data_IF_784283811715
#
_entry.id   IF_784283811715
#
_cell.length_a   1.000
_cell.length_b   1.000
_cell.length_c   1.000
_cell.angle_alpha   90.00
_cell.angle_beta   90.00
_cell.angle_gamma   90.00
#
_symmetry.space_group_name_H-M   'P 1'
#
loop_
_entity.id
_entity.type
_entity.pdbx_description
1 polymer ?
#
# COMPACT_ATOMS: atom_id res chain seq x y z
N UNK A 1 9.68 17.91 -20.47
CA UNK A 1 9.57 17.76 -21.28
C UNK A 1 10.29 18.04 -22.73
N UNK A 2 11.15 18.65 -22.69
CA UNK A 2 12.10 18.88 -24.08
C UNK A 2 12.66 17.11 -24.27
N UNK A 3 13.19 16.80 -24.15
CA UNK A 3 13.43 15.41 -24.27
C UNK A 3 12.35 14.57 -24.68
N UNK A 4 11.19 14.63 -24.53
CA UNK A 4 10.36 14.01 -24.95
C UNK A 4 9.70 14.30 -26.36
N UNK A 5 9.78 15.91 -26.48
CA UNK A 5 9.77 15.81 -27.85
C UNK A 5 10.71 16.06 -28.60
N UNK A 6 11.90 15.74 -28.40
CA UNK A 6 13.25 15.24 -29.41
C UNK A 6 13.24 13.40 -29.29
N UNK A 7 12.78 13.28 -28.40
CA UNK A 7 12.45 11.40 -29.04
C UNK A 7 10.89 11.50 -30.10
N UNK A 8 10.05 11.94 -29.77
CA UNK A 8 9.03 11.62 -30.38
C UNK A 8 9.54 12.45 -32.06
N UNK A 9 10.50 13.27 -32.06
CA UNK A 9 10.80 13.57 -33.61
C UNK A 9 11.83 12.40 -34.28
N UNK A 10 13.00 12.09 -33.12
CA UNK A 10 13.81 11.19 -33.69
C UNK A 10 12.94 10.07 -34.31
N UNK A 11 12.26 9.76 -33.51
CA UNK A 11 11.12 8.22 -34.01
C UNK A 11 10.63 9.11 -35.30
N UNK A 12 9.49 9.51 -34.91
CA UNK A 12 9.18 10.45 -36.87
C UNK A 12 10.10 10.62 -37.79
N UNK A 13 11.28 10.78 -37.33
CA UNK A 13 12.67 11.12 -38.73
C UNK A 13 12.68 9.66 -39.18
N UNK A 14 13.13 8.50 -38.34
CA UNK A 14 13.47 7.14 -38.42
C UNK A 14 12.40 6.69 -39.38
N UNK A 15 11.46 6.54 -38.68
CA UNK A 15 9.71 6.28 -39.83
C UNK A 15 9.93 7.14 -41.32
N UNK A 16 10.19 8.54 -41.51
CA UNK A 16 9.97 9.28 -42.71
C UNK A 16 10.81 8.52 -43.39
N UNK A 17 12.51 8.58 -42.73
CA UNK A 17 13.50 8.16 -43.57
C UNK A 17 13.76 6.33 -44.15
N UNK A 18 12.62 5.24 -43.08
CA UNK A 18 12.70 4.52 -43.97
C UNK A 18 11.50 4.25 -44.97
N UNK A 19 10.94 5.10 -44.75
CA UNK A 19 9.41 5.02 -45.92
C UNK A 19 9.85 5.63 -47.31
N UNK A 20 10.27 6.73 -46.98
CA UNK A 20 10.75 7.33 -48.17
C UNK A 20 12.31 7.85 -48.75
N UNK A 21 13.08 7.53 -48.19
CA UNK A 21 14.48 7.61 -48.63
C UNK A 21 15.83 6.58 -48.23
N UNK A 22 16.94 6.64 -49.37
CA UNK A 22 17.91 5.82 -49.25
C UNK A 22 18.93 6.09 -48.20
N UNK A 23 18.66 4.96 -46.93
CA UNK A 23 19.60 5.23 -45.50
C UNK A 23 19.82 4.01 -45.74
N UNK A 24 21.52 3.24 -45.27
CA UNK A 24 21.89 2.29 -45.28
C UNK A 24 21.36 1.70 -44.39
N UNK A 25 21.33 0.53 -43.85
CA UNK A 25 21.08 -0.45 -42.54
C UNK A 25 22.09 0.10 -41.08
N UNK A 26 23.64 0.59 -41.27
CA UNK A 26 24.51 0.81 -40.51
C UNK A 26 24.12 2.12 -39.54
N UNK A 27 23.14 3.30 -40.25
CA UNK A 27 23.20 4.55 -40.34
C UNK A 27 21.80 4.42 -38.99
N UNK A 28 20.61 3.46 -39.91
CA UNK A 28 20.01 3.23 -38.51
C UNK A 28 19.99 2.58 -37.49
N UNK A 29 21.24 1.44 -37.33
CA UNK A 29 21.73 1.11 -36.10
C UNK A 29 22.25 1.99 -35.57
N UNK A 30 23.18 2.94 -36.03
CA UNK A 30 23.69 3.75 -35.32
C UNK A 30 22.54 4.98 -34.66
N UNK A 31 21.55 5.36 -34.82
CA UNK A 31 20.13 6.18 -34.39
C UNK A 31 19.90 5.45 -33.53
N UNK A 32 19.00 3.83 -33.65
CA UNK A 32 18.89 3.37 -32.82
C UNK A 32 19.80 3.07 -31.71
N UNK A 33 21.12 3.31 -31.38
CA UNK A 33 22.29 3.20 -30.49
C UNK A 33 22.06 4.26 -29.58
N UNK A 34 21.65 5.53 -29.94
CA UNK A 34 22.14 6.98 -29.81
C UNK A 34 20.33 7.11 -29.18
N UNK A 35 19.25 6.68 -29.49
CA UNK A 35 18.13 6.50 -28.90
C UNK A 35 18.13 5.49 -27.62
N UNK A 36 18.50 4.23 -27.69
CA UNK A 36 18.70 3.80 -26.67
C UNK A 36 19.17 4.13 -25.43
N UNK A 37 21.12 5.19 -25.50
CA UNK A 37 21.45 5.44 -24.53
C UNK A 37 20.72 6.81 -24.20
N UNK A 38 19.61 7.65 -25.00
CA UNK A 38 19.37 9.18 -24.65
C UNK A 38 17.63 7.85 -23.94
N UNK A 39 17.39 7.26 -23.97
CA UNK A 39 16.36 6.70 -23.22
C UNK A 39 16.71 6.13 -21.49
N UNK A 40 18.16 5.23 -21.85
CA UNK A 40 18.50 5.11 -20.57
C UNK A 40 19.07 6.27 -18.90
N UNK A 41 19.60 7.37 -19.88
CA UNK A 41 19.91 8.58 -18.84
C UNK A 41 18.36 9.32 -18.79
N UNK A 42 17.49 9.13 -19.49
CA UNK A 42 16.40 9.57 -19.06
C UNK A 42 15.66 8.76 -17.99
N UNK A 43 15.66 7.60 -17.80
CA UNK A 43 15.14 6.53 -17.02
C UNK A 43 16.01 6.81 -15.54
N UNK A 44 17.29 7.22 -15.66
CA UNK A 44 18.42 7.04 -14.68
C UNK A 44 18.08 8.73 -14.47
N UNK A 45 17.58 9.98 -14.87
CA UNK A 45 17.21 11.19 -14.56
C UNK A 45 15.37 10.67 -13.46
N UNK A 46 14.67 10.31 -14.07
CA UNK A 46 13.54 10.00 -13.46
C UNK A 46 13.63 9.14 -12.34
N UNK A 47 14.55 8.38 -12.44
CA UNK A 47 14.58 7.31 -10.84
C UNK A 47 15.50 8.04 -9.81
N UNK A 48 16.04 9.11 -10.12
CA UNK A 48 17.16 10.36 -9.10
C UNK A 48 15.90 11.22 -8.92
N UNK A 49 15.17 11.61 -9.48
CA UNK A 49 13.90 12.44 -9.21
C UNK A 49 13.13 11.46 -8.18
N UNK A 50 12.57 10.36 -8.39
CA UNK A 50 11.66 9.83 -7.56
C UNK A 50 12.02 9.52 -6.31
N UNK A 51 13.11 8.93 -6.05
CA UNK A 51 14.05 8.86 -4.63
C UNK A 51 14.39 10.20 -3.94
N UNK A 52 14.24 11.37 -4.34
CA UNK A 52 14.55 12.61 -4.24
C UNK A 52 13.29 12.89 -3.45
N UNK A 53 12.11 12.80 -4.57
CA UNK A 53 10.49 12.68 -4.01
C UNK A 53 10.22 11.94 -2.65
N UNK A 54 10.39 10.70 -2.98
CA UNK A 54 10.51 9.72 -1.51
C UNK A 54 11.19 9.92 -0.36
N UNK A 55 12.22 10.63 -0.33
CA UNK A 55 12.80 11.22 0.57
C UNK A 55 12.37 12.29 1.60
N UNK A 56 11.93 13.58 0.26
CA UNK A 56 11.48 14.49 1.23
C UNK A 56 9.66 13.99 1.79
N UNK A 57 9.29 13.00 1.11
CA UNK A 57 7.80 12.15 1.56
C UNK A 57 8.03 11.66 3.09
N UNK A 58 9.27 10.77 3.08
CA UNK A 58 9.42 10.12 4.25
C UNK A 58 10.05 11.21 5.54
N UNK A 59 10.68 12.76 4.97
CA UNK A 59 11.28 13.47 6.48
C UNK A 59 9.57 13.76 7.04
N UNK A 60 8.80 14.32 5.83
CA UNK A 60 7.52 14.91 5.87
C UNK A 60 6.87 13.75 7.14
N UNK A 61 6.41 12.62 6.57
CA UNK A 61 6.05 11.82 7.22
C UNK A 61 6.67 12.07 8.98
N UNK A 62 7.88 11.91 9.07
CA UNK A 62 8.77 11.92 10.44
C UNK A 62 8.54 12.88 11.08
N UNK A 63 8.16 13.93 10.69
CA UNK A 63 7.99 15.64 10.90
C UNK A 63 6.57 15.53 11.58
N UNK A 64 5.88 14.71 10.74
CA UNK A 64 4.26 14.62 11.73
C UNK A 64 3.99 14.20 12.93
N UNK A 65 5.43 13.03 13.32
CA UNK A 65 5.36 12.23 13.93
C UNK A 65 5.93 12.96 15.95
N UNK A 66 5.00 12.94 16.20
CA UNK A 66 5.31 13.72 17.87
C UNK A 66 4.51 12.94 18.52
N UNK A 67 5.18 13.20 19.78
CA UNK A 67 4.51 12.30 21.36
C UNK A 67 3.63 13.80 21.43
N UNK A 68 2.57 13.51 22.05
CA UNK A 68 1.39 14.29 22.29
C UNK A 68 1.46 14.24 23.91
N UNK A 69 1.64 13.27 24.67
CA UNK A 69 2.36 13.54 26.01
C UNK A 69 3.56 14.21 26.20
N UNK A 70 3.87 15.25 27.17
CA UNK A 70 5.01 16.05 27.41
C UNK A 70 5.96 14.68 27.20
N UNK A 71 6.98 14.98 26.65
CA UNK A 71 8.33 14.10 26.80
C UNK A 71 9.02 13.40 27.78
N UNK A 72 8.64 13.96 28.73
CA UNK A 72 9.29 13.33 30.06
C UNK A 72 8.19 12.38 30.90
N UNK A 73 6.81 12.45 30.31
CA UNK A 73 6.16 11.21 30.98
C UNK A 73 6.75 9.86 30.06
N UNK A 74 6.40 10.70 28.44
CA UNK A 74 6.64 9.20 27.59
C UNK A 74 8.24 8.74 27.74
N UNK A 75 8.98 8.96 27.80
CA UNK A 75 10.18 9.13 28.05
C UNK A 75 10.24 7.85 29.77
N UNK A 76 9.48 8.25 30.43
CA UNK A 76 8.97 7.14 31.49
C UNK A 76 8.53 6.22 31.50
N UNK A 77 7.38 6.27 30.59
CA UNK A 77 6.65 5.15 30.09
C UNK A 77 7.49 4.31 29.23
N UNK A 78 8.58 4.78 28.26
CA UNK A 78 9.13 3.55 28.06
C UNK A 78 10.11 2.92 28.59
N UNK A 79 11.08 3.65 29.79
CA UNK A 79 11.73 2.91 30.73
C UNK A 79 10.90 1.69 31.44
N UNK A 80 9.53 2.17 31.87
CA UNK A 80 8.94 0.90 32.37
C UNK A 80 8.26 -0.03 31.58
N UNK A 81 8.55 0.03 30.44
CA UNK A 81 8.20 -0.68 29.22
C UNK A 81 6.52 -0.57 29.12
N UNK A 82 5.78 0.18 29.25
CA UNK A 82 4.30 0.56 29.21
C UNK A 82 4.26 0.76 27.53
N UNK A 83 5.05 1.18 26.88
CA UNK A 83 4.66 1.28 25.40
C UNK A 83 4.08 0.32 24.33
N UNK A 84 4.37 -1.12 24.80
CA UNK A 84 3.92 -2.31 24.48
C UNK A 84 2.56 -2.41 25.17
N UNK A 85 2.22 -1.95 26.48
CA UNK A 85 1.45 -2.84 27.02
C UNK A 85 0.18 -1.79 27.55
N UNK A 86 0.69 -0.43 27.37
CA UNK A 86 -0.86 0.59 27.36
C UNK A 86 -0.86 1.01 25.84
N UNK A 87 -2.09 0.81 25.54
CA UNK A 87 -2.62 0.94 24.31
C UNK A 87 -2.59 2.77 23.44
N UNK A 88 -3.10 3.38 24.73
CA UNK A 88 -3.14 4.63 24.73
C UNK A 88 -1.52 5.40 24.61
N UNK A 89 -0.62 4.90 24.53
CA UNK A 89 0.94 5.21 24.58
C UNK A 89 1.47 5.29 23.17
N UNK A 90 0.79 4.47 21.69
CA UNK A 90 0.62 4.06 20.54
C UNK A 90 0.39 5.61 20.21
N UNK A 91 -0.84 6.44 20.87
CA UNK A 91 -1.38 8.02 19.87
C UNK A 91 -0.18 8.77 20.93
N UNK A 92 -0.26 8.65 22.43
CA UNK A 92 0.15 10.01 23.17
C UNK A 92 1.96 9.93 23.18
N UNK A 93 2.67 8.83 23.27
CA UNK A 93 4.04 8.40 22.84
C UNK A 93 4.50 7.93 21.58
N UNK A 94 4.15 8.60 20.73
CA UNK A 94 4.32 8.01 19.10
C UNK A 94 5.90 7.84 18.46
N UNK A 95 6.40 9.03 18.87
CA UNK A 95 7.64 9.42 18.86
C UNK A 95 8.89 8.32 19.82
N UNK A 96 8.56 8.96 21.02
CA UNK A 96 9.34 8.30 22.30
C UNK A 96 9.14 6.95 22.24
N UNK A 97 7.98 6.00 22.18
CA UNK A 97 7.86 4.70 22.01
C UNK A 97 8.55 3.71 20.16
N UNK A 98 8.53 4.91 19.31
CA UNK A 98 9.34 3.94 17.91
C UNK A 98 7.65 3.38 17.36
N UNK A 99 6.48 4.41 17.44
CA UNK A 99 5.48 4.18 16.77
C UNK A 99 5.43 5.16 15.60
N UNK A 100 6.50 5.81 15.07
CA UNK A 100 6.72 6.58 14.11
C UNK A 100 7.13 6.19 13.04
N UNK A 101 6.76 6.42 11.58
CA UNK A 101 7.16 5.73 10.52
C UNK A 101 6.89 4.02 10.29
N UNK A 102 6.02 3.60 10.82
CA UNK A 102 4.90 2.11 11.18
C UNK A 102 4.08 1.95 10.26
N UNK A 103 4.02 2.77 8.96
CA UNK A 103 2.86 2.68 8.43
C UNK A 103 2.68 1.20 8.08
N UNK A 104 1.71 0.45 8.06
CA UNK A 104 1.58 -1.07 7.86
C UNK A 104 1.73 -1.10 6.40
N UNK A 105 2.88 -2.47 5.93
CA UNK A 105 3.09 -3.14 5.12
C UNK A 105 1.90 -2.97 4.16
N UNK A 106 1.15 -2.24 3.23
CA UNK A 106 0.21 -2.63 2.10
C UNK A 106 0.34 -3.33 1.33
N UNK A 107 -0.55 -4.61 0.83
CA UNK A 107 -0.43 -5.83 -0.67
C UNK A 107 -0.18 -5.04 -1.28
N UNK A 108 0.52 -5.58 -2.49
CA UNK A 108 0.76 -4.87 -3.80
C UNK A 108 -0.49 -4.66 -4.49
N UNK A 109 -1.47 -5.92 -4.11
CA UNK A 109 -2.85 -5.77 -5.04
C UNK A 109 -3.69 -4.21 -4.74
N UNK A 110 -3.39 -3.83 -3.70
CA UNK A 110 -4.22 -2.73 -3.28
C UNK A 110 -3.71 -0.79 -3.76
N UNK A 111 -2.49 -1.34 -4.34
CA UNK A 111 -2.10 -0.02 -5.22
C UNK A 111 -2.42 -0.67 -6.68
N UNK A 112 -3.23 -1.13 -7.32
CA UNK A 112 -3.92 -1.68 -8.26
C UNK A 112 -4.73 -1.09 -8.51
N UNK A 113 -5.51 -0.50 -10.02
CA UNK A 113 -6.33 0.37 -10.01
C UNK A 113 -7.71 -0.58 -9.64
N UNK A 114 -7.95 -1.76 -9.45
CA UNK A 114 -8.98 -2.36 -9.02
C UNK A 114 -8.81 -3.07 -7.42
N UNK A 115 -7.98 -2.90 -7.44
CA UNK A 115 -7.84 -2.83 -5.57
C UNK A 115 -7.79 -4.58 -5.24
N UNK A 116 -8.11 -4.88 -4.06
CA UNK A 116 -7.46 -6.69 -3.53
C UNK A 116 -8.71 -7.14 -4.08
N UNK A 117 -9.06 -8.48 -4.39
CA UNK A 117 -9.64 -9.40 -3.48
C UNK A 117 -9.65 -9.63 -2.34
N UNK A 118 -11.00 -10.32 -1.42
CA UNK A 118 -11.26 -10.00 -0.09
C UNK A 118 -10.17 -11.11 0.50
N UNK A 119 -9.12 -11.62 -0.02
CA UNK A 119 -8.18 -11.99 0.89
C UNK A 119 -6.52 -11.19 0.62
N UNK A 120 -7.24 -10.30 0.78
CA UNK A 120 -5.56 -8.84 0.66
C UNK A 120 -4.35 -9.55 0.05
N UNK A 121 -4.62 -10.33 -0.92
CA UNK A 121 -3.01 -10.72 -1.45
C UNK A 121 -3.11 -10.79 -2.92
N UNK A 122 -4.63 -11.49 -3.68
CA UNK A 122 -4.63 -11.24 -5.29
C UNK A 122 -5.40 -10.02 -5.65
N UNK A 123 -4.82 -9.35 -6.78
CA UNK A 123 -5.20 -8.22 -7.72
C UNK A 123 -6.69 -9.01 -8.29
N UNK A 124 -7.51 -8.16 -8.35
CA UNK A 124 -8.47 -7.83 -8.98
C UNK A 124 -7.96 -7.88 -10.18
N UNK A 125 -9.05 -8.54 -11.58
CA UNK A 125 -8.96 -8.30 -12.55
C UNK A 125 -9.63 -7.82 -13.34
N UNK A 126 -11.03 -7.88 -12.92
CA UNK A 126 -12.18 -7.42 -13.36
C UNK A 126 -12.57 -6.44 -12.01
N UNK A 127 -13.57 -5.41 -12.39
CA UNK A 127 -14.45 -4.67 -10.97
C UNK A 127 -15.76 -5.97 -10.10
N UNK A 128 -15.75 -7.37 -11.39
CA UNK A 128 -16.49 -8.16 -10.96
C UNK A 128 -15.72 -9.15 -9.96
N UNK A 129 -14.43 -9.00 -9.67
CA UNK A 129 -14.06 -10.20 -8.81
C UNK A 129 -13.29 -11.22 -9.57
N UNK A 130 -14.12 -11.97 -10.83
CA UNK A 130 -13.77 -13.19 -11.53
C UNK A 130 -12.79 -13.79 -10.87
N UNK A 131 -11.91 -12.81 -10.64
CA UNK A 131 -10.30 -14.57 -10.27
C UNK A 131 -10.45 -14.18 -8.77
N UNK A 132 -11.39 -13.60 -8.16
CA UNK A 132 -11.17 -13.86 -6.55
C UNK A 132 -11.22 -15.56 -5.64
N UNK A 133 -10.31 -15.45 -5.04
CA UNK A 133 -10.46 -16.93 -4.66
C UNK A 133 -12.07 -16.95 -4.11
N UNK A 134 -12.54 -18.31 -3.91
CA UNK A 134 -13.54 -18.89 -3.78
C UNK A 134 -13.83 -18.53 -2.06
N UNK A 135 -14.89 -17.78 -1.44
CA UNK A 135 -15.09 -17.42 -0.28
C UNK A 135 -15.23 -19.01 0.51
N UNK A 136 -14.55 -19.49 1.43
CA UNK A 136 -14.77 -20.75 2.37
C UNK A 136 -13.71 -20.87 3.09
N UNK A 137 -14.05 -21.11 4.41
CA UNK A 137 -13.01 -21.33 5.92
C UNK A 137 -11.98 -22.53 5.28
N UNK A 138 -10.69 -22.71 6.14
CA UNK A 138 -9.92 -23.53 5.36
C UNK A 138 -10.68 -25.23 5.83
N UNK A 139 -11.02 -26.44 5.20
CA UNK A 139 -11.60 -27.26 5.80
C UNK A 139 -10.48 -28.21 6.59
N UNK A 140 -9.47 -27.84 6.60
CA UNK A 140 -8.39 -28.47 7.77
C UNK A 140 -8.54 -27.91 8.64
N UNK A 141 -9.60 -26.77 9.39
CA UNK A 141 -9.21 -26.02 10.22
C UNK A 141 -10.63 -26.14 10.90
N UNK A 142 -11.82 -26.38 10.86
CA UNK A 142 -13.01 -26.49 10.45
C UNK A 142 -13.33 -26.52 12.09
N UNK A 143 -12.82 -27.31 12.82
CA UNK A 143 -12.55 -26.99 14.37
C UNK A 143 -12.38 -25.73 15.08
N UNK A 144 -11.25 -25.22 14.68
CA UNK A 144 -10.47 -24.06 14.78
C UNK A 144 -11.70 -22.99 14.47
N UNK A 145 -12.13 -22.54 13.38
CA UNK A 145 -12.87 -22.13 12.82
C UNK A 145 -14.44 -22.31 13.87
N UNK A 146 -14.97 -23.11 14.06
CA UNK A 146 -16.33 -23.41 14.84
C UNK A 146 -15.25 -22.78 16.52
N UNK A 147 -14.28 -23.24 17.03
CA UNK A 147 -14.44 -23.05 18.64
C UNK A 147 -14.07 -21.31 18.66
N UNK A 148 -12.95 -21.10 17.62
CA UNK A 148 -12.62 -19.65 18.13
C UNK A 148 -13.60 -18.65 17.13
N UNK A 149 -14.39 -18.77 16.47
CA UNK A 149 -15.02 -17.72 15.49
C UNK A 149 -15.05 -16.19 16.60
N UNK A 150 -15.48 -16.21 18.00
CA UNK A 150 -15.38 -15.01 18.90
C UNK A 150 -14.60 -14.16 18.76
N UNK A 151 -12.94 -14.85 18.33
CA UNK A 151 -11.83 -14.05 18.12
C UNK A 151 -11.63 -12.99 16.88
N UNK A 152 -12.93 -13.34 16.11
CA UNK A 152 -12.98 -12.90 14.73
C UNK A 152 -12.93 -11.29 14.24
N UNK A 153 -13.21 -10.64 15.80
CA UNK A 153 -13.07 -9.18 16.01
C UNK A 153 -11.30 -8.64 17.01
N UNK A 154 -10.92 -10.01 17.37
CA UNK A 154 -9.64 -9.71 18.11
C UNK A 154 -8.69 -8.96 16.95
N UNK A 155 -8.08 -8.15 18.09
CA UNK A 155 -6.76 -6.94 17.29
C UNK A 155 -5.57 -7.73 17.70
N UNK A 156 -5.55 -8.88 18.15
CA UNK A 156 -4.22 -9.85 18.14
C UNK A 156 -4.33 -10.63 17.53
N UNK A 157 -2.93 -11.08 17.69
CA UNK A 157 -2.41 -12.57 16.18
C UNK A 157 -3.66 -13.79 15.76
N UNK A 158 -4.34 -13.71 17.15
CA UNK A 158 -5.88 -14.62 17.15
C UNK A 158 -6.54 -14.44 16.04
N UNK A 159 -7.07 -13.12 16.16
CA UNK A 159 -8.14 -12.41 14.80
C UNK A 159 -7.49 -12.02 13.81
N UNK A 160 -6.49 -12.37 13.80
CA UNK A 160 -5.50 -12.17 12.33
C UNK A 160 -5.30 -13.78 11.50
N UNK A 161 -5.34 -14.25 12.57
CA UNK A 161 -5.06 -15.74 12.25
C UNK A 161 -6.69 -16.25 11.86
N UNK A 162 -7.69 -16.00 12.50
CA UNK A 162 -8.94 -16.31 12.36
C UNK A 162 -9.62 -15.98 11.11
N UNK A 163 -9.13 -14.30 10.61
CA UNK A 163 -9.74 -13.58 9.48
C UNK A 163 -9.23 -14.51 8.36
N UNK A 164 -8.17 -15.00 8.40
CA UNK A 164 -7.27 -15.80 7.39
C UNK A 164 -7.61 -16.93 7.08
N UNK A 165 -7.84 -17.98 7.92
CA UNK A 165 -8.09 -18.92 7.92
C UNK A 165 -9.55 -19.28 7.53
N UNK A 166 -10.45 -18.83 8.46
CA UNK A 166 -11.93 -18.90 8.24
C UNK A 166 -12.58 -17.39 8.41
N UNK A 167 -12.33 -16.98 6.92
CA UNK A 167 -12.98 -15.97 6.42
C UNK A 167 -14.34 -15.69 6.04
N UNK A 168 -14.70 -17.23 5.96
CA UNK A 168 -16.38 -17.11 5.65
C UNK A 168 -17.00 -17.37 7.39
N UNK A 169 -16.69 -17.63 8.27
CA UNK A 169 -16.76 -17.92 9.55
C UNK A 169 -16.69 -16.62 10.34
N UNK A 170 -15.45 -15.66 10.03
CA UNK A 170 -15.23 -14.54 10.65
C UNK A 170 -15.90 -13.19 9.63
N UNK A 171 -16.99 -13.52 8.24
CA UNK A 171 -18.16 -12.98 7.78
C UNK A 171 -16.94 -11.57 6.71
N UNK A 172 -15.38 -12.18 6.63
CA UNK A 172 -14.57 -11.49 5.79
C UNK A 172 -15.05 -11.58 4.56
N UNK A 173 -15.59 -12.91 3.41
CA UNK A 173 -15.89 -12.25 2.52
C UNK A 173 -17.42 -13.34 2.39
N UNK A 174 -18.11 -13.33 1.43
CA UNK A 174 -19.27 -13.92 0.99
C UNK A 174 -20.33 -12.97 0.75
N UNK A 175 -21.68 -13.79 0.83
CA UNK A 175 -22.65 -12.28 1.28
C UNK A 175 -23.25 -12.90 2.35
N UNK A 176 -23.31 -11.22 3.01
CA UNK A 176 -23.48 -10.11 4.39
C UNK A 176 -21.74 -10.37 4.43
N UNK A 177 -20.66 -10.19 3.96
CA UNK A 177 -19.70 -9.72 4.18
C UNK A 177 -19.51 -8.38 5.11
N UNK A 178 -19.32 -8.35 6.28
CA UNK A 178 -19.45 -7.35 7.00
C UNK A 178 -18.24 -6.21 6.33
N UNK A 179 -18.79 -4.76 6.22
CA UNK A 179 -17.82 -4.34 6.23
C UNK A 179 -17.44 -3.43 7.44
N UNK A 180 -16.02 -3.66 7.87
CA UNK A 180 -15.11 -3.43 9.03
C UNK A 180 -13.53 -2.73 8.61
N UNK A 181 -13.55 -2.06 9.44
CA UNK A 181 -12.06 -1.62 9.94
C UNK A 181 -11.20 -3.18 10.25
N UNK A 182 -9.78 -3.38 9.58
CA UNK A 182 -9.04 -4.25 10.48
C UNK A 182 -9.03 -4.41 11.86
N UNK A 183 -9.56 -5.29 12.71
CA UNK A 183 -9.37 -4.56 13.97
C UNK A 183 -8.21 -4.58 14.74
N UNK A 184 -6.84 -4.49 14.02
CA UNK A 184 -5.67 -4.42 14.28
C UNK A 184 -5.31 -3.03 14.32
N UNK A 185 -5.99 -2.46 13.54
CA UNK A 185 -5.81 -0.64 12.81
C UNK A 185 -6.66 0.44 12.70
N UNK A 186 -8.17 -0.36 13.23
CA UNK A 186 -9.15 0.45 13.33
C UNK A 186 -8.64 1.32 14.39
N UNK A 187 -8.02 1.52 15.91
CA UNK A 187 -7.44 2.60 16.57
C UNK A 187 -7.22 3.77 15.66
N UNK A 188 -6.23 3.36 14.76
CA UNK A 188 -5.74 4.87 13.90
C UNK A 188 -6.97 5.13 12.91
N UNK A 189 -7.78 4.16 12.35
CA UNK A 189 -8.64 5.31 11.07
C UNK A 189 -9.40 6.19 12.01
N UNK A 190 -10.02 6.60 12.99
CA UNK A 190 -10.43 7.88 12.78
C UNK A 190 -9.66 8.73 13.03
N UNK A 191 -8.25 8.70 13.09
CA UNK A 191 -7.10 9.57 13.13
C UNK A 191 -6.91 9.85 11.84
N UNK A 192 -6.43 9.10 10.83
CA UNK A 192 -6.25 8.81 9.51
C UNK A 192 -7.28 9.55 8.63
N UNK A 193 -8.50 9.45 8.98
CA UNK A 193 -8.86 9.85 8.04
C UNK A 193 -9.57 11.07 8.40
N UNK A 194 -8.98 11.93 9.42
CA UNK A 194 -9.34 13.16 9.91
C UNK A 194 -7.57 13.73 9.42
N UNK A 195 -7.34 13.09 9.09
CA UNK A 195 -5.40 13.88 8.26
C UNK A 195 -5.78 13.45 7.08
N UNK A 196 -6.94 13.31 6.39
CA UNK A 196 -7.68 13.09 5.02
C UNK A 196 -6.81 12.11 4.01
N UNK A 197 -6.39 10.72 5.32
CA UNK A 197 -6.21 9.82 3.96
C UNK A 197 -7.00 8.82 3.75
N UNK A 198 -8.22 8.93 3.52
CA UNK A 198 -9.06 8.37 2.88
C UNK A 198 -9.21 9.02 1.52
N UNK A 199 -8.51 10.25 1.00
CA UNK A 199 -8.51 10.29 -0.03
C UNK A 199 -7.25 10.48 -1.06
N UNK A 200 -6.01 10.83 0.03
CA UNK A 200 -4.74 10.90 -0.02
C UNK A 200 -3.96 9.59 -0.36
N UNK A 201 -4.20 8.58 0.89
CA UNK A 201 -3.14 7.32 1.48
C UNK A 201 -4.61 5.55 0.42
N UNK A 202 -5.08 5.95 -0.47
CA UNK A 202 -6.52 5.03 -0.72
C UNK A 202 -5.97 3.74 -1.23
N UNK A 203 -4.62 3.57 -1.45
CA UNK A 203 -4.21 1.77 -1.24
C UNK A 203 -4.10 0.99 0.32
N UNK A 204 -3.32 2.03 1.38
CA UNK A 204 -4.05 1.72 2.41
C UNK A 204 -5.32 1.69 3.17
N UNK A 205 -5.88 2.33 3.16
CA UNK A 205 -7.62 2.46 3.20
C UNK A 205 -8.24 1.63 3.14
N UNK A 206 -7.97 1.46 1.77
CA UNK A 206 -8.73 0.55 1.43
C UNK A 206 -8.38 -1.62 2.12
N UNK A 207 -7.83 -1.38 2.60
CA UNK A 207 -7.37 -2.30 3.23
C UNK A 207 -7.22 -2.58 4.55
N UNK A 208 -6.91 -1.35 5.61
CA UNK A 208 -7.35 -1.31 6.61
C UNK A 208 -8.57 -0.48 7.47
N UNK A 209 -8.79 0.34 6.58
CA UNK A 209 -9.69 1.58 6.99
C UNK A 209 -11.26 1.65 6.16
N UNK A 210 -11.59 0.28 5.88
CA UNK A 210 -12.49 0.36 4.84
C UNK A 210 -14.08 1.12 5.24
N UNK A 211 -14.42 0.39 6.46
CA UNK A 211 -15.43 0.93 6.91
C UNK A 211 -15.62 2.59 7.47
N UNK A 212 -14.11 3.13 7.98
CA UNK A 212 -14.22 4.57 8.46
C UNK A 212 -14.25 5.29 7.21
N UNK A 213 -13.91 4.79 6.13
CA UNK A 213 -12.87 5.61 4.96
C UNK A 213 -14.36 4.95 3.69
N UNK A 214 -15.47 4.28 4.30
CA UNK A 214 -16.78 4.33 3.14
C UNK A 214 -16.20 3.65 2.03
N UNK A 215 -15.10 2.90 1.82
CA UNK A 215 -14.31 2.13 0.79
C UNK A 215 -15.75 0.45 0.52
N UNK A 216 -16.32 0.62 1.78
CA UNK A 216 -17.26 -0.87 1.09
C UNK A 216 -18.41 -0.44 0.06
#
# INVERSE_FOLDING_TARGET
MAVAKVLAFVSFAVFVLTVYGSIDADEIESLERELTDLKLRQREADNAILEYELSEAKRAIDASCNDQLGKSRCQKYRKYGFCRKDYRLKKLCRKTCGFCGVMPKVPHCAKTALGCCWDFQTPKKDGAGTNCPKCRDNPKKRRVCKMFEPDCNSNKDAGSFMRKTCPRTCGVCGEGAMCMDDPAKEMYCEEWSNEGMCETEKPMMSVYCRKTCGIC
#
